data_IF_750236964686
#
_entry.id   IF_750236964686
#
_cell.length_a   1.000
_cell.length_b   1.000
_cell.length_c   1.000
_cell.angle_alpha   90.00
_cell.angle_beta   90.00
_cell.angle_gamma   90.00
#
_symmetry.space_group_name_H-M   'P 1'
#
loop_
_entity.id
_entity.type
_entity.pdbx_description
1 polymer ?
#
# COMPACT_ATOMS: atom_id res chain seq x y z
N UNK A 1 4.74 18.12 -16.09
CA UNK A 1 4.27 16.69 -15.21
C UNK A 1 4.79 16.14 -14.53
N UNK A 2 4.61 15.68 -13.16
CA UNK A 2 5.37 15.04 -12.30
C UNK A 2 5.22 13.61 -12.60
N UNK A 3 5.78 13.22 -13.16
CA UNK A 3 5.56 11.74 -13.07
C UNK A 3 6.04 10.90 -12.34
N UNK A 4 5.10 9.98 -11.39
CA UNK A 4 5.33 8.76 -10.43
C UNK A 4 6.87 8.42 -10.21
N UNK A 5 7.32 7.92 -8.92
CA UNK A 5 8.73 7.74 -9.02
C UNK A 5 8.16 6.29 -9.27
N UNK A 6 9.44 6.42 -10.54
CA UNK A 6 9.60 4.52 -11.10
C UNK A 6 10.75 4.18 -10.22
N UNK A 7 10.29 3.07 -9.56
CA UNK A 7 11.39 2.24 -9.06
C UNK A 7 10.75 1.02 -9.12
N UNK A 8 11.30 -0.20 -8.63
CA UNK A 8 10.90 -1.47 -8.53
C UNK A 8 9.94 -2.18 -7.71
N UNK A 9 9.71 -1.28 -6.56
CA UNK A 9 8.44 -1.39 -5.66
C UNK A 9 7.56 -1.02 -6.05
N UNK A 10 7.37 0.16 -6.84
CA UNK A 10 6.46 1.10 -7.44
C UNK A 10 5.93 0.41 -8.75
N UNK A 11 6.57 -0.17 -9.60
CA UNK A 11 6.76 -1.04 -10.72
C UNK A 11 6.09 -2.38 -10.38
N UNK A 12 6.45 -3.11 -9.11
CA UNK A 12 5.40 -4.67 -8.42
C UNK A 12 4.22 -4.12 -8.11
N UNK A 13 4.18 -3.02 -7.49
CA UNK A 13 2.95 -2.83 -6.78
C UNK A 13 1.94 -1.91 -8.24
N UNK A 14 2.04 -1.50 -9.24
CA UNK A 14 1.87 -1.42 -10.23
C UNK A 14 0.87 -2.48 -11.19
N UNK A 15 1.49 -3.73 -10.95
CA UNK A 15 1.26 -4.86 -12.22
C UNK A 15 0.33 -5.47 -10.94
N UNK A 16 0.31 -5.90 -10.08
CA UNK A 16 -0.63 -6.68 -9.20
C UNK A 16 -1.80 -5.72 -8.66
N UNK A 17 -1.40 -4.39 -8.60
CA UNK A 17 -2.46 -3.81 -8.47
C UNK A 17 -3.40 -3.36 -9.66
N UNK A 18 -3.26 -3.66 -11.09
CA UNK A 18 -3.91 -3.73 -12.18
C UNK A 18 -4.75 -5.32 -11.86
N UNK A 19 -4.73 -6.34 -11.35
CA UNK A 19 -5.56 -7.49 -10.90
C UNK A 19 -6.75 -6.69 -10.07
N UNK A 20 -8.36 -6.87 -10.51
CA UNK A 20 -9.10 -6.47 -10.28
C UNK A 20 -9.75 -7.20 -8.79
N UNK A 21 -9.21 -8.65 -8.42
CA UNK A 21 -9.36 -8.99 -7.28
C UNK A 21 -8.81 -8.49 -6.19
N UNK A 22 -7.57 -8.11 -6.68
CA UNK A 22 -6.54 -7.44 -5.71
C UNK A 22 -7.21 -6.11 -5.44
N UNK A 23 -7.19 -5.16 -6.32
CA UNK A 23 -7.66 -4.01 -5.50
C UNK A 23 -9.00 -4.38 -4.74
N UNK A 24 -9.79 -4.87 -5.10
CA UNK A 24 -10.92 -5.37 -4.24
C UNK A 24 -10.66 -5.58 -2.92
N UNK A 25 -9.69 -6.49 -2.77
CA UNK A 25 -8.95 -6.91 -1.20
C UNK A 25 -8.73 -5.28 -0.92
N UNK A 26 -7.42 -4.84 -1.50
CA UNK A 26 -7.32 -3.74 -0.76
C UNK A 26 -8.13 -2.16 -1.00
N UNK A 27 -9.28 -2.28 -1.10
CA UNK A 27 -10.10 -1.10 -0.80
C UNK A 27 -10.78 -1.62 0.36
N UNK A 28 -11.49 -2.92 0.03
CA UNK A 28 -12.17 -3.59 1.05
C UNK A 28 -11.51 -3.86 2.68
N UNK A 29 -9.77 -3.92 2.40
CA UNK A 29 -9.16 -3.98 3.82
C UNK A 29 -8.94 -2.08 3.81
N UNK A 30 -9.01 -1.26 3.10
CA UNK A 30 -8.86 0.10 3.37
C UNK A 30 -9.73 0.60 3.92
N UNK A 31 -11.27 0.11 3.50
CA UNK A 31 -12.49 1.27 3.82
C UNK A 31 -13.08 0.56 5.35
N UNK A 32 -12.43 -0.87 5.43
CA UNK A 32 -13.57 -1.75 6.95
C UNK A 32 -12.28 -1.69 8.01
N UNK A 33 -11.42 -1.67 7.48
CA UNK A 33 -10.15 -1.44 8.83
C UNK A 33 -9.01 -0.81 8.83
N UNK A 34 -9.17 0.43 7.57
CA UNK A 34 -8.26 1.35 7.73
C UNK A 34 -6.55 0.88 7.29
N UNK A 35 -6.61 0.10 6.75
CA UNK A 35 -5.18 -0.61 6.19
C UNK A 35 -4.69 0.64 5.05
N UNK A 36 -3.43 0.72 5.00
CA UNK A 36 -2.70 1.43 4.48
C UNK A 36 -2.50 1.04 3.13
N UNK A 37 -3.02 0.38 1.89
CA UNK A 37 -2.62 0.00 0.61
C UNK A 37 -1.46 0.03 0.44
N UNK A 38 -0.56 1.11 0.10
CA UNK A 38 1.02 0.86 -0.04
C UNK A 38 1.76 -0.05 1.12
N UNK A 39 1.29 -0.48 2.20
CA UNK A 39 1.68 -0.92 3.56
C UNK A 39 1.83 -2.39 2.79
N UNK A 40 0.37 -2.83 2.63
CA UNK A 40 0.12 -4.32 2.27
C UNK A 40 0.50 -4.40 0.68
N UNK A 41 0.76 -3.61 -0.20
CA UNK A 41 1.91 -3.87 -1.10
C UNK A 41 2.83 -4.31 -1.39
N UNK A 42 3.55 -3.48 -0.10
CA UNK A 42 4.76 -3.59 0.44
C UNK A 42 5.58 -4.89 1.12
N UNK A 43 4.28 -5.49 1.96
CA UNK A 43 4.70 -6.79 2.60
C UNK A 43 5.11 -8.10 1.13
N UNK A 44 3.39 -7.58 0.24
CA UNK A 44 3.74 -8.49 -0.94
C UNK A 44 5.03 -8.44 -1.68
N UNK A 45 5.67 -7.45 -2.01
CA UNK A 45 7.08 -6.83 -2.34
C UNK A 45 8.11 -7.60 -1.79
N UNK A 46 8.40 -7.43 -0.32
CA UNK A 46 9.81 -7.74 0.62
C UNK A 46 9.44 -9.71 0.10
N UNK A 47 8.32 -9.98 0.37
CA UNK A 47 8.01 -11.42 0.41
C UNK A 47 8.86 -11.84 -0.85
N UNK A 48 8.14 -11.18 -2.12
CA UNK A 48 8.10 -11.83 -3.39
C UNK A 48 10.05 -11.80 -3.80
N UNK A 49 10.53 -10.32 -3.26
CA UNK A 49 11.73 -10.34 -3.58
C UNK A 49 12.67 -10.93 -2.11
N UNK A 50 12.08 -11.49 -0.97
CA UNK A 50 12.85 -12.62 -0.54
C UNK A 50 13.54 -11.52 0.41
N UNK A 51 12.80 -10.33 0.59
CA UNK A 51 14.20 -9.41 1.43
C UNK A 51 13.59 -9.91 3.22
N UNK A 52 14.51 -9.99 3.86
CA UNK A 52 14.34 -10.62 5.58
C UNK A 52 14.20 -9.15 6.26
N UNK A 53 13.16 -8.80 7.02
CA UNK A 53 12.70 -7.88 7.85
C UNK A 53 12.78 -8.58 9.16
N UNK A 54 12.82 -7.65 10.32
CA UNK A 54 12.76 -7.92 11.36
C UNK A 54 11.17 -7.25 11.91
N UNK A 55 10.43 -7.64 12.95
CA UNK A 55 9.75 -6.41 13.59
C UNK A 55 9.21 -5.03 13.42
N UNK A 56 10.92 -4.88 14.02
CA UNK A 56 11.29 -3.37 14.04
C UNK A 56 11.16 -2.70 12.95
N UNK A 57 11.48 -3.57 12.01
CA UNK A 57 11.91 -2.96 10.45
C UNK A 57 10.51 -2.55 9.92
N UNK A 58 9.47 -3.47 10.25
CA UNK A 58 7.80 -3.00 10.20
C UNK A 58 7.26 -2.50 10.65
N UNK A 59 7.72 -1.75 11.84
CA UNK A 59 7.08 -0.39 12.78
C UNK A 59 8.37 0.66 12.07
N UNK A 60 8.52 0.93 11.87
CA UNK A 60 9.62 1.77 10.67
C UNK A 60 9.08 1.96 9.52
N UNK A 61 8.69 0.71 8.88
CA UNK A 61 8.03 0.92 7.61
C UNK A 61 6.26 2.10 7.72
N UNK A 62 5.64 1.05 8.72
CA UNK A 62 4.55 1.87 9.62
C UNK A 62 4.74 3.54 9.58
N UNK A 63 5.94 4.07 10.04
CA UNK A 63 6.04 5.42 10.55
C UNK A 63 6.08 6.08 9.79
N UNK A 64 7.18 5.97 8.67
CA UNK A 64 7.75 6.05 7.14
C UNK A 64 6.43 6.86 6.24
N UNK A 65 5.53 5.83 6.60
CA UNK A 65 4.20 6.06 5.85
C UNK A 65 3.17 6.93 6.93
N UNK A 66 2.78 6.35 7.55
CA UNK A 66 1.99 7.25 8.42
C UNK A 66 2.17 8.74 8.54
N UNK A 67 3.58 9.49 8.73
CA UNK A 67 3.33 10.92 8.97
C UNK A 67 3.32 11.46 7.50
N UNK A 68 3.63 11.01 6.33
CA UNK A 68 3.29 11.50 4.78
C UNK A 68 1.90 11.54 4.75
N UNK A 69 1.48 10.34 4.81
CA UNK A 69 -0.20 9.74 4.57
C UNK A 69 -1.36 10.99 5.51
N UNK A 70 -0.70 11.41 6.57
CA UNK A 70 -1.72 12.34 7.51
C UNK A 70 -1.53 13.44 6.96
N UNK A 71 -0.64 14.29 6.48
CA UNK A 71 -0.16 15.24 6.48
C UNK A 71 -0.33 15.75 4.76
N UNK A 72 -0.58 14.64 3.88
CA UNK A 72 -0.27 15.13 2.40
C UNK A 72 -1.65 13.96 1.75
N UNK A 73 -1.32 12.57 1.77
CA UNK A 73 -1.97 11.56 1.22
C UNK A 73 -3.45 12.18 1.57
N UNK A 74 -3.80 11.97 2.92
CA UNK A 74 -5.36 12.00 3.54
C UNK A 74 -5.99 13.38 2.96
N UNK A 75 -5.24 14.71 3.53
CA UNK A 75 -6.26 15.88 2.56
C UNK A 75 -6.04 15.64 1.43
N UNK A 76 -5.30 15.22 0.35
CA UNK A 76 -5.53 14.80 -0.81
C UNK A 76 -6.80 13.70 -1.28
N UNK A 77 -6.83 12.99 -0.52
CA UNK A 77 -8.35 11.77 -0.84
C UNK A 77 -9.71 12.46 -0.33
N UNK A 78 -9.55 13.26 0.97
CA UNK A 78 -10.37 14.07 1.02
C UNK A 78 -10.78 15.27 0.29
N UNK A 79 -10.13 15.59 -0.57
CA UNK A 79 -10.36 16.79 -1.19
C UNK A 79 -11.11 15.93 -2.25
N UNK A 80 -10.44 14.73 -2.95
CA UNK A 80 -10.87 14.02 -4.65
C UNK A 80 -12.68 13.67 -3.98
N UNK A 81 -12.71 12.88 -2.47
CA UNK A 81 -13.99 12.47 -2.14
C UNK A 81 -14.81 13.86 -2.36
N UNK A 82 -14.56 14.66 -1.61
CA UNK A 82 -15.76 15.74 -1.44
C UNK A 82 -15.65 16.63 -3.21
N UNK A 83 -15.40 16.62 -4.18
CA UNK A 83 -15.05 17.25 -5.36
C UNK A 83 -15.94 15.84 -5.97
N UNK A 84 -16.08 14.83 -6.19
CA UNK A 84 -16.72 13.46 -6.50
C UNK A 84 -17.96 13.86 -6.07
N UNK A 85 -18.48 14.19 -4.86
CA UNK A 85 -20.02 14.20 -4.51
C UNK A 85 -20.40 15.54 -5.00
N UNK A 86 -19.67 16.27 -5.29
CA UNK A 86 -20.60 17.91 -6.00
C UNK A 86 -21.43 17.49 -7.26
N UNK A 87 -22.17 18.58 -7.21
CA UNK A 87 -22.74 18.49 -8.73
C UNK A 87 -22.14 18.91 -9.79
N UNK A 88 -22.53 18.52 -10.69
CA UNK A 88 -22.13 18.07 -11.92
C UNK A 88 -21.41 20.04 -12.69
N UNK A 89 -22.69 20.79 -11.96
CA UNK A 89 -22.89 22.14 -12.47
C UNK A 89 -21.65 23.31 -11.61
N UNK A 90 -20.66 22.81 -10.69
CA UNK A 90 -19.84 23.18 -9.67
C UNK A 90 -18.61 23.12 -9.96
N UNK A 91 -18.33 24.57 -11.12
CA UNK A 91 -17.19 24.67 -11.70
C UNK A 91 -15.44 23.71 -11.38
N UNK A 92 -15.34 24.13 -9.57
CA UNK A 92 -14.35 23.20 -9.11
C UNK A 92 -14.43 21.42 -9.06
N UNK A 93 -15.53 21.33 -9.45
CA UNK A 93 -15.55 19.52 -9.74
C UNK A 93 -14.32 19.04 -11.15
N UNK A 94 -14.50 20.14 -11.65
CA UNK A 94 -13.32 19.94 -13.05
C UNK A 94 -12.13 19.60 -12.95
N UNK A 95 -11.53 19.82 -11.47
CA UNK A 95 -10.00 19.58 -10.84
C UNK A 95 -10.14 18.32 -10.16
N UNK A 96 -11.29 17.15 -10.53
CA UNK A 96 -11.28 16.11 -9.76
C UNK A 96 -9.90 15.28 -10.34
N UNK A 97 -9.65 15.37 -11.65
CA UNK A 97 -8.29 14.56 -12.49
C UNK A 97 -7.05 15.14 -11.85
N UNK A 98 -6.95 16.55 -11.56
CA UNK A 98 -5.78 17.16 -11.26
C UNK A 98 -5.60 16.75 -9.68
N UNK A 99 -6.59 16.37 -9.02
CA UNK A 99 -6.37 16.21 -7.19
C UNK A 99 -6.09 14.47 -7.20
N UNK A 100 -7.11 13.90 -7.89
CA UNK A 100 -6.67 12.65 -8.20
C UNK A 100 -5.15 12.37 -8.30
N UNK A 101 -4.44 13.07 -9.70
CA UNK A 101 -3.13 13.08 -9.81
C UNK A 101 -2.21 13.04 -8.31
N UNK A 102 -2.09 14.25 -8.05
CA UNK A 102 -1.77 14.53 -6.71
C UNK A 102 -1.69 13.92 -5.36
N UNK A 103 -2.76 12.93 -5.47
CA UNK A 103 -2.90 11.64 -4.55
C UNK A 103 -2.34 10.77 -4.69
N UNK A 104 -2.39 10.28 -6.17
CA UNK A 104 -0.94 9.39 -6.71
C UNK A 104 0.34 9.65 -6.65
N UNK A 105 0.66 10.91 -7.12
CA UNK A 105 2.00 11.17 -7.02
C UNK A 105 2.57 11.27 -5.16
N UNK A 106 1.44 11.70 -4.73
CA UNK A 106 1.75 11.00 -3.36
C UNK A 106 2.03 10.19 -2.84
N UNK A 107 1.46 9.56 -3.10
CA UNK A 107 1.55 7.48 -2.79
C UNK A 107 2.64 7.07 -3.10
N UNK A 108 2.95 7.36 -4.82
CA UNK A 108 4.61 7.33 -5.37
C UNK A 108 5.58 7.96 -4.21
N UNK A 109 5.65 8.79 -3.79
CA UNK A 109 6.50 9.20 -2.69
C UNK A 109 6.72 8.25 -1.52
N UNK A 110 5.81 7.52 -1.18
CA UNK A 110 5.70 6.80 -0.14
C UNK A 110 6.09 5.73 -0.28
N UNK A 111 5.63 4.93 -1.24
CA UNK A 111 6.52 3.62 -2.04
C UNK A 111 7.84 4.37 -2.20
N UNK A 112 8.48 5.34 -2.66
CA UNK A 112 9.99 5.33 -2.73
C UNK A 112 10.34 5.57 -1.90
N UNK A 113 9.89 6.31 -0.73
CA UNK A 113 10.61 6.12 0.83
C UNK A 113 10.87 4.69 1.14
N UNK A 114 9.55 3.61 0.89
CA UNK A 114 9.55 2.36 1.70
C UNK A 114 10.61 2.08 0.79
N UNK A 115 11.04 1.66 -0.83
CA UNK A 115 11.57 1.29 -1.54
C UNK A 115 13.49 1.30 -0.77
N UNK A 116 13.67 2.65 -0.88
CA UNK A 116 15.19 3.41 -0.68
C UNK A 116 15.06 3.07 0.66
N UNK A 117 14.47 2.68 1.94
CA UNK A 117 14.91 2.35 3.12
C UNK A 117 14.73 0.85 3.58
N UNK A 118 14.81 -0.08 2.48
CA UNK A 118 14.57 -1.14 2.69
C UNK A 118 15.08 -2.27 1.13
N UNK A 119 15.28 -1.32 0.44
CA UNK A 119 16.39 -1.76 -0.65
C UNK A 119 17.31 -3.12 -0.58
N UNK A 120 18.23 -2.99 0.29
CA UNK A 120 19.42 -3.22 0.98
C UNK A 120 19.49 -4.23 1.62
N UNK A 121 18.34 -4.55 2.17
CA UNK A 121 17.70 -5.60 3.44
C UNK A 121 18.31 -7.26 2.80
N UNK A 122 19.19 -7.85 3.72
CA UNK A 122 19.29 -8.81 3.14
C UNK A 122 18.46 -9.85 2.11
N UNK A 123 18.67 -10.69 2.15
CA UNK A 123 17.63 -11.85 1.18
C UNK A 123 17.74 -13.29 1.15
N UNK A 124 16.73 -14.26 1.65
CA UNK A 124 17.00 -15.49 1.37
C UNK A 124 17.48 -15.65 0.55
N UNK A 125 18.35 -17.17 0.34
CA UNK A 125 18.53 -18.35 -0.89
C UNK A 125 17.15 -18.80 -1.27
N UNK A 126 16.39 -19.68 -0.24
CA UNK A 126 15.47 -20.23 0.22
C UNK A 126 14.48 -19.30 0.70
N UNK A 127 13.16 -19.53 1.02
CA UNK A 127 11.79 -18.96 1.56
C UNK A 127 10.69 -19.45 1.13
N UNK A 128 9.94 -20.08 2.11
CA UNK A 128 8.37 -19.99 1.58
C UNK A 128 7.54 -18.24 1.57
N UNK A 129 7.50 -18.05 0.43
CA UNK A 129 7.21 -16.71 0.27
C UNK A 129 5.63 -16.73 0.80
N UNK A 130 4.96 -17.75 0.67
CA UNK A 130 3.69 -17.66 1.25
C UNK A 130 3.76 -17.50 3.02
N UNK A 131 4.33 -18.13 3.45
CA UNK A 131 4.63 -17.95 4.78
C UNK A 131 5.49 -17.12 5.23
N UNK A 132 6.40 -16.46 4.42
CA UNK A 132 6.92 -14.66 4.54
C UNK A 132 6.01 -13.75 4.85
N UNK A 133 5.11 -13.60 3.41
CA UNK A 133 4.02 -13.05 3.47
C UNK A 133 3.19 -12.87 4.89
N UNK A 134 2.81 -13.59 5.13
CA UNK A 134 1.93 -14.38 6.77
C UNK A 134 2.48 -13.60 7.80
N UNK A 135 3.87 -14.05 8.04
CA UNK A 135 4.46 -13.17 8.99
C UNK A 135 4.29 -11.78 8.88
N UNK A 136 4.93 -11.35 7.65
CA UNK A 136 4.86 -9.42 7.51
C UNK A 136 3.60 -8.83 7.50
N UNK A 137 2.35 -9.44 6.91
CA UNK A 137 0.97 -8.88 7.41
C UNK A 137 1.11 -9.23 8.80
N UNK A 138 1.46 -10.36 9.37
CA UNK A 138 0.94 -10.31 11.14
C UNK A 138 1.65 -9.11 12.01
N UNK A 139 2.90 -8.98 11.56
CA UNK A 139 3.54 -7.59 11.49
C UNK A 139 2.90 -6.59 11.55
N UNK A 140 2.43 -6.48 10.31
CA UNK A 140 1.53 -4.69 10.00
C UNK A 140 0.29 -4.62 10.91
N UNK A 141 -0.36 -5.46 10.91
CA UNK A 141 -1.57 -5.71 11.99
C UNK A 141 -0.96 -5.28 13.62
N UNK A 142 -0.09 -6.00 13.87
CA UNK A 142 0.25 -5.48 15.52
C UNK A 142 0.98 -4.31 15.12
N UNK A 143 1.72 -3.57 14.39
CA UNK A 143 2.38 -2.64 14.18
C UNK A 143 1.45 -1.33 13.97
N UNK A 144 0.09 -1.78 13.78
CA UNK A 144 -1.41 -0.92 13.54
C UNK A 144 -1.39 -0.77 14.62
N UNK A 145 -1.68 -1.61 15.45
CA UNK A 145 -2.48 -1.90 16.77
C UNK A 145 -3.74 -2.22 16.50
N UNK A 146 -3.93 -2.96 15.75
CA UNK A 146 -4.99 -3.87 15.46
C UNK A 146 -5.38 -5.53 15.64
N UNK A 147 -6.51 -5.66 15.86
CA UNK A 147 -6.57 -7.10 16.41
C UNK A 147 -6.46 -7.91 14.88
N UNK A 148 -6.30 -9.40 14.80
CA UNK A 148 -5.89 -10.16 13.74
C UNK A 148 -7.30 -10.60 13.69
N UNK A 149 -8.64 -10.08 12.87
CA UNK A 149 -9.65 -10.45 12.72
C UNK A 149 -10.05 -11.86 11.65
N UNK A 150 -10.47 -13.00 11.74
CA UNK A 150 -10.33 -13.99 10.84
C UNK A 150 -10.64 -13.45 9.31
N UNK A 151 -11.75 -12.93 9.05
CA UNK A 151 -11.84 -12.18 7.69
C UNK A 151 -10.56 -11.07 7.40
N UNK A 152 -9.58 -10.52 7.94
CA UNK A 152 -8.48 -9.55 7.57
C UNK A 152 -7.10 -11.02 6.83
N UNK A 153 -7.39 -12.05 7.78
CA UNK A 153 -6.33 -13.33 7.34
C UNK A 153 -6.68 -13.76 6.13
N UNK A 154 -8.46 -13.94 6.06
CA UNK A 154 -8.65 -14.86 4.51
C UNK A 154 -8.74 -13.74 3.51
N UNK A 155 -8.82 -12.15 3.57
CA UNK A 155 -8.58 -11.10 2.64
C UNK A 155 -6.92 -11.28 2.35
N UNK A 156 -6.15 -11.12 3.82
CA UNK A 156 -4.78 -11.40 2.74
C UNK A 156 -4.07 -12.58 2.41
N UNK A 157 -4.98 -14.00 2.89
CA UNK A 157 -4.51 -15.07 2.14
C UNK A 157 -4.79 -14.73 0.47
N UNK A 158 -6.09 -14.51 0.33
CA UNK A 158 -6.47 -14.03 -1.39
C UNK A 158 -5.86 -13.07 -2.08
N UNK A 159 -5.10 -11.95 -1.51
CA UNK A 159 -4.25 -10.85 -1.83
C UNK A 159 -2.88 -11.89 -2.56
N UNK A 160 -2.22 -12.88 -1.50
CA UNK A 160 -0.90 -13.50 -1.45
C UNK A 160 -1.33 -14.22 -2.86
N UNK A 161 -2.19 -15.17 -3.20
CA UNK A 161 -2.65 -15.88 -3.97
C UNK A 161 -2.64 -15.53 -5.59
N UNK A 162 -2.68 -14.00 -5.91
CA UNK A 162 -1.93 -13.24 -7.01
C UNK A 162 -1.05 -13.30 -6.90
N UNK A 163 0.32 -12.84 -6.12
CA UNK A 163 1.28 -12.65 -6.39
C UNK A 163 2.06 -13.80 -6.94
N UNK A 164 1.54 -15.37 -7.28
CA UNK A 164 2.06 -15.79 -7.74
C UNK A 164 2.03 -16.25 -9.51
N UNK A 165 2.98 -15.52 -10.56
CA UNK A 165 3.04 -15.96 -12.04
C UNK A 165 2.30 -17.34 -11.84
#
# INVERSE_FOLDING_TARGET
>A
MTTPLDNPFWQFSNHLYRNPQVKTICLTLQNQWQYNVNLLLFCAWLSQTKRLIRFKDMRSAVDLVTEQQSRLTEPLRCARQYLAALPADVAIKANYELVLQLELLSESLQQDSLYRAFKDKPQAASIDVKQQNLLYLNWLTDAMNQSPEEAIQHLFLDLICFQCP
#
